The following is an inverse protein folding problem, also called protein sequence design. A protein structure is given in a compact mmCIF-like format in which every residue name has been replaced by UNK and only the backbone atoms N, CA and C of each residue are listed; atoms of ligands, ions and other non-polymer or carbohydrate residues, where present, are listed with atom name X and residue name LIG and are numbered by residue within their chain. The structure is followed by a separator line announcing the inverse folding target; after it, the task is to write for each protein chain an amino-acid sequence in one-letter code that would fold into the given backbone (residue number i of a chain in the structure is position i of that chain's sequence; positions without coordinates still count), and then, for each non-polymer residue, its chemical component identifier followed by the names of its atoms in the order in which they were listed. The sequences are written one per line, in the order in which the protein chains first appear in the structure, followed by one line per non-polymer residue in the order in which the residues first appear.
data_IF_872165769912
#
_entry.id   IF_872165769912
#
_cell.length_a   1.000
_cell.length_b   1.000
_cell.length_c   1.000
_cell.angle_alpha   90.00
_cell.angle_beta   90.00
_cell.angle_gamma   90.00
#
_symmetry.space_group_name_H-M   'P 1'
#
loop_
_entity.id
_entity.type
_entity.pdbx_description
1 polymer ?
#
# COMPACT_ATOMS: atom_id res chain seq x y z
N UNK A 1 12.96 32.68 -31.84
CA UNK A 1 13.74 31.50 -31.51
C UNK A 1 12.90 30.49 -30.66
N UNK A 2 12.06 29.86 -31.61
CA UNK A 2 10.47 28.92 -31.16
C UNK A 2 11.72 27.67 -30.72
N UNK A 3 11.56 27.42 -29.49
CA UNK A 3 12.57 26.28 -28.65
C UNK A 3 11.45 25.05 -29.29
N UNK A 4 11.87 23.78 -29.78
CA UNK A 4 11.85 22.82 -30.09
C UNK A 4 11.10 21.90 -28.94
N UNK A 5 10.36 21.93 -28.51
CA UNK A 5 9.73 21.16 -26.87
C UNK A 5 9.79 19.36 -27.65
N UNK A 6 10.77 18.85 -27.38
CA UNK A 6 10.99 17.17 -27.20
C UNK A 6 9.34 16.99 -27.46
N UNK A 7 8.99 15.52 -28.26
CA UNK A 7 7.76 15.17 -28.02
C UNK A 7 8.06 14.32 -26.63
N UNK A 8 7.19 14.41 -26.04
CA UNK A 8 7.25 14.03 -24.48
C UNK A 8 6.57 12.04 -25.08
N UNK A 9 7.49 11.31 -25.00
CA UNK A 9 7.43 9.86 -25.59
C UNK A 9 5.74 9.70 -24.53
N UNK A 10 5.01 8.63 -25.03
CA UNK A 10 3.47 8.26 -24.56
C UNK A 10 4.14 7.19 -23.84
N UNK A 11 3.33 7.56 -22.76
CA UNK A 11 4.04 6.88 -21.03
C UNK A 11 3.79 4.59 -21.34
N UNK A 12 2.79 4.54 -22.74
CA UNK A 12 2.83 2.83 -22.95
C UNK A 12 4.48 2.52 -23.66
N UNK A 13 5.48 3.89 -24.17
CA UNK A 13 6.35 2.84 -24.63
C UNK A 13 7.71 3.41 -23.43
N UNK A 14 7.52 4.02 -22.21
CA UNK A 14 8.16 4.22 -21.21
C UNK A 14 8.59 3.02 -20.26
N UNK A 15 9.83 2.27 -20.09
CA UNK A 15 9.96 1.43 -19.25
C UNK A 15 8.87 1.27 -17.65
N UNK A 16 8.53 -0.09 -17.38
CA UNK A 16 8.06 -0.11 -16.06
C UNK A 16 8.93 1.18 -14.89
N UNK A 17 7.67 1.92 -13.95
CA UNK A 17 8.72 2.45 -12.79
C UNK A 17 9.33 1.18 -12.34
N UNK A 18 10.37 2.03 -11.34
CA UNK A 18 10.65 0.87 -10.45
C UNK A 18 10.34 1.91 -9.05
N UNK A 19 9.90 1.26 -8.27
CA UNK A 19 9.58 1.25 -6.90
C UNK A 19 10.05 0.81 -5.77
N UNK A 20 11.09 1.84 -4.93
CA UNK A 20 11.43 1.03 -3.46
C UNK A 20 10.26 0.89 -2.49
N UNK A 21 9.46 -0.22 -2.23
CA UNK A 21 8.98 -0.62 -1.35
C UNK A 21 9.35 -1.65 0.22
N UNK A 22 8.77 -0.68 1.03
CA UNK A 22 9.64 -1.02 2.40
C UNK A 22 8.73 -1.29 3.42
N UNK A 23 8.82 -2.51 3.86
CA UNK A 23 7.93 -3.12 5.09
C UNK A 23 8.36 -3.46 6.32
N UNK A 24 8.35 -2.69 7.07
CA UNK A 24 8.87 -2.71 8.39
C UNK A 24 8.28 -3.57 9.75
N UNK A 25 7.82 -4.79 10.28
CA UNK A 25 6.98 -4.81 11.24
C UNK A 25 8.09 -4.68 12.71
N UNK A 26 6.54 -4.32 13.49
CA UNK A 26 7.14 -4.09 14.82
C UNK A 26 7.63 -5.34 15.32
N UNK A 27 8.05 -5.12 16.47
CA UNK A 27 7.88 -6.35 17.40
C UNK A 27 6.72 -6.87 18.30
N UNK A 28 5.43 -6.03 18.07
CA UNK A 28 4.47 -6.10 18.86
C UNK A 28 3.35 -6.77 17.29
N UNK A 29 3.87 -6.86 16.19
CA UNK A 29 2.97 -6.88 15.23
C UNK A 29 1.84 -7.83 15.62
N UNK A 30 0.94 -7.17 15.05
CA UNK A 30 -0.80 -7.91 14.55
C UNK A 30 -0.57 -9.07 15.80
N UNK A 31 -0.65 -8.05 17.47
CA UNK A 31 -0.78 -9.09 18.27
C UNK A 31 -2.12 -9.34 18.62
N UNK A 32 -2.52 -10.73 19.46
CA UNK A 32 -3.66 -11.35 20.01
C UNK A 32 -3.86 -10.80 21.44
N UNK A 33 -5.02 -11.49 21.50
CA UNK A 33 -5.88 -10.94 23.12
C UNK A 33 -4.82 -10.90 24.26
N UNK A 34 -3.99 -12.05 24.20
CA UNK A 34 -3.00 -12.26 25.27
C UNK A 34 -1.82 -11.55 24.93
N UNK A 35 -1.57 -10.19 23.84
CA UNK A 35 -0.42 -9.64 23.65
C UNK A 35 0.95 -10.12 22.60
N UNK A 36 0.25 -11.38 22.20
CA UNK A 36 1.69 -12.36 22.33
C UNK A 36 1.85 -11.75 20.34
N UNK A 37 2.62 -11.61 19.70
CA UNK A 37 2.79 -11.09 18.31
C UNK A 37 2.96 -12.17 17.56
N UNK A 38 2.00 -12.00 16.26
CA UNK A 38 1.30 -12.90 15.03
C UNK A 38 2.33 -12.24 14.11
N UNK A 39 2.57 -13.88 12.87
CA UNK A 39 2.99 -12.98 11.62
C UNK A 39 1.46 -12.23 11.04
N UNK A 40 2.03 -11.44 10.36
CA UNK A 40 0.85 -10.16 9.12
C UNK A 40 1.04 -10.56 7.63
N UNK A 41 0.07 -10.97 6.90
CA UNK A 41 -0.09 -10.79 5.51
C UNK A 41 -0.55 -9.40 5.05
N UNK A 42 0.65 -8.99 4.30
CA UNK A 42 0.65 -7.83 3.60
C UNK A 42 0.34 -7.71 2.06
N UNK A 43 -0.27 -7.09 1.94
CA UNK A 43 -0.84 -7.15 0.20
C UNK A 43 -0.03 -5.86 -0.21
N UNK A 44 0.22 -6.05 -1.83
CA UNK A 44 0.50 -4.91 -2.51
C UNK A 44 -0.33 -4.87 -3.94
N UNK A 45 -0.63 -3.94 -4.29
CA UNK A 45 -1.45 -4.28 -5.51
C UNK A 45 -0.92 -3.03 -6.40
N UNK A 46 -1.13 -3.12 -7.57
CA UNK A 46 -0.73 -3.01 -8.53
C UNK A 46 -1.96 -2.23 -9.39
N UNK A 47 -2.21 -1.12 -9.53
CA UNK A 47 -3.72 -0.39 -9.75
C UNK A 47 -3.59 0.31 -11.06
N UNK A 48 -4.67 0.58 -11.89
CA UNK A 48 -5.28 1.18 -12.55
C UNK A 48 -5.73 2.51 -12.48
N UNK A 49 -6.61 2.36 -11.28
CA UNK A 49 -7.69 3.47 -11.20
C UNK A 49 -7.65 3.34 -9.25
N UNK A 50 -7.64 3.73 -8.37
CA UNK A 50 -7.82 3.89 -6.79
C UNK A 50 -9.42 3.80 -6.29
N UNK A 51 -9.92 4.01 -7.14
CA UNK A 51 -11.84 4.72 -6.15
C UNK A 51 -11.96 3.11 -5.59
N UNK A 52 -12.03 2.44 -6.54
CA UNK A 52 -12.71 0.87 -5.66
C UNK A 52 -12.13 0.12 -5.06
N UNK A 53 -10.88 0.70 -4.97
CA UNK A 53 -9.70 0.40 -3.90
C UNK A 53 -10.13 0.97 -2.69
N UNK A 54 -9.93 2.46 -2.61
CA UNK A 54 -10.12 3.27 -1.44
C UNK A 54 -11.60 3.36 -0.85
N UNK A 55 -12.63 3.11 -1.62
CA UNK A 55 -13.91 2.65 -1.03
C UNK A 55 -14.20 0.85 -0.38
N UNK A 56 -13.16 0.32 -1.08
CA UNK A 56 -13.47 -1.22 -0.20
C UNK A 56 -13.07 -1.43 1.08
N UNK A 57 -13.89 -1.95 1.90
CA UNK A 57 -13.91 -2.60 3.15
C UNK A 57 -13.27 -3.28 3.40
N UNK A 58 -12.59 -3.54 4.59
CA UNK A 58 -11.89 -4.90 5.35
C UNK A 58 -11.95 -5.96 4.71
N UNK A 59 -13.46 -6.15 4.93
CA UNK A 59 -13.89 -7.64 4.60
C UNK A 59 -13.74 -7.95 2.90
N UNK A 60 -13.51 -6.95 1.82
CA UNK A 60 -13.39 -7.07 0.83
C UNK A 60 -11.87 -7.80 0.33
N UNK A 61 -10.68 -7.59 1.53
CA UNK A 61 -9.51 -8.47 1.05
C UNK A 61 -9.37 -9.09 1.87
N UNK A 62 -10.48 -9.96 2.66
CA UNK A 62 -10.44 -10.96 3.63
C UNK A 62 -11.35 -12.50 2.33
N UNK A 63 -11.96 -11.83 1.57
CA UNK A 63 -12.74 -12.57 0.19
C UNK A 63 -12.21 -12.67 -0.87
N UNK A 64 -11.07 -13.48 -1.74
CA UNK A 64 -11.11 -13.25 -2.76
C UNK A 64 -11.67 -13.08 -3.89
N UNK A 65 -13.24 -13.78 -4.22
CA UNK A 65 -14.28 -13.49 -4.88
C UNK A 65 -14.18 -11.53 -5.05
N UNK A 66 -14.69 -11.46 -3.61
CA UNK A 66 -15.00 -9.98 -3.26
C UNK A 66 -14.11 -9.17 -3.97
N UNK A 67 -12.85 -9.47 -3.33
CA UNK A 67 -11.73 -8.79 -3.99
C UNK A 67 -12.05 -8.61 -5.59
N UNK A 68 -11.98 -9.55 -5.99
CA UNK A 68 -12.10 -9.24 -8.00
C UNK A 68 -12.36 -8.90 -8.36
N UNK A 69 -14.45 -9.54 -7.78
CA UNK A 69 -16.26 -8.06 -7.93
C UNK A 69 -15.24 -6.72 -7.83
N UNK A 70 -15.15 -6.06 -6.77
CA UNK A 70 -14.83 -5.22 -6.57
C UNK A 70 -13.67 -4.55 -6.79
N UNK A 71 -12.85 -4.87 -7.17
CA UNK A 71 -11.53 -4.31 -8.16
C UNK A 71 -11.68 -4.26 -9.34
N UNK A 72 -12.14 -5.83 -9.77
CA UNK A 72 -12.33 -5.76 -11.27
C UNK A 72 -11.30 -5.57 -12.37
N UNK A 73 -11.34 -4.38 -13.12
CA UNK A 73 -10.74 -4.25 -14.01
C UNK A 73 -9.57 -3.09 -13.60
N UNK A 74 -9.57 -2.68 -12.36
CA UNK A 74 -8.82 -1.84 -12.34
C UNK A 74 -7.80 -2.49 -11.07
N UNK A 75 -7.66 -3.35 -11.09
CA UNK A 75 -6.89 -4.80 -10.72
C UNK A 75 -6.02 -5.42 -11.95
N UNK A 76 -4.36 -4.41 -11.52
CA UNK A 76 -3.51 -5.39 -12.14
C UNK A 76 -3.21 -6.74 -11.88
N UNK A 77 -2.20 -6.30 -10.36
CA UNK A 77 -1.37 -7.35 -10.24
C UNK A 77 -1.43 -7.55 -8.65
N UNK A 78 -1.42 -8.46 -7.91
CA UNK A 78 -1.72 -8.41 -6.62
C UNK A 78 -0.39 -9.22 -5.75
N UNK A 79 0.27 -8.92 -4.94
CA UNK A 79 1.89 -9.32 -4.65
C UNK A 79 1.24 -9.84 -2.86
N UNK A 80 1.48 -10.85 -2.62
CA UNK A 80 1.43 -11.19 -1.32
C UNK A 80 2.67 -11.30 -0.44
N UNK A 81 2.62 -10.60 0.75
CA UNK A 81 4.12 -10.88 1.67
C UNK A 81 3.42 -11.22 2.93
N UNK A 82 4.66 -12.03 3.43
CA UNK A 82 4.29 -12.73 5.28
C UNK A 82 5.06 -11.71 5.60
N UNK A 83 5.24 -11.03 6.60
CA UNK A 83 6.01 -10.60 7.29
C UNK A 83 5.66 -10.96 9.08
N UNK A 84 7.21 -11.29 9.43
CA UNK A 84 6.86 -11.62 10.72
C UNK A 84 7.29 -11.06 11.80
N UNK A 85 6.59 -10.75 13.08
CA UNK A 85 7.72 -9.76 13.91
C UNK A 85 9.06 -9.40 13.75
N UNK A 86 9.37 -8.02 14.02
CA UNK A 86 10.54 -7.65 13.93
C UNK A 86 11.31 -7.54 12.41
N UNK A 87 10.57 -8.34 11.04
CA UNK A 87 11.10 -8.59 10.02
C UNK A 87 11.27 -6.89 9.39
N UNK A 88 12.17 -6.72 8.68
CA UNK A 88 12.32 -5.52 7.56
C UNK A 88 12.06 -6.67 6.02
N UNK A 89 11.39 -6.01 5.76
CA UNK A 89 11.43 -6.37 4.36
C UNK A 89 10.82 -5.40 3.13
N UNK A 90 12.28 -5.67 1.96
CA UNK A 90 12.96 -3.97 1.67
C UNK A 90 12.41 -4.72 0.07
N UNK A 91 12.22 -4.21 -0.97
CA UNK A 91 12.16 -4.67 -2.00
C UNK A 91 11.78 -3.25 -3.41
N UNK A 92 12.53 -3.57 -4.55
CA UNK A 92 12.38 -2.67 -5.61
C UNK A 92 11.15 -3.25 -6.48
N UNK A 93 9.94 -3.17 -6.75
CA UNK A 93 8.75 -4.07 -7.51
C UNK A 93 9.00 -3.00 -8.66
N UNK A 94 8.72 -3.64 -9.88
CA UNK A 94 8.81 -3.44 -11.26
C UNK A 94 7.19 -2.88 -11.41
N UNK A 95 7.14 -1.92 -11.32
CA UNK A 95 5.26 -1.41 -11.66
C UNK A 95 5.15 -1.16 -13.29
N UNK A 96 3.95 -1.52 -14.17
CA UNK A 96 3.87 -1.14 -15.37
C UNK A 96 3.50 0.62 -15.28
N UNK A 97 3.44 0.97 -16.59
CA UNK A 97 3.04 2.60 -16.81
C UNK A 97 1.66 2.76 -17.10
N UNK A 98 1.17 1.14 -16.99
CA UNK A 98 -0.40 1.11 -16.91
C UNK A 98 -1.29 1.44 -15.72
N UNK A 99 -0.33 1.15 -14.50
CA UNK A 99 -0.45 1.30 -13.29
C UNK A 99 -0.37 2.44 -12.81
N UNK A 100 -1.51 3.72 -12.39
CA UNK A 100 -1.45 4.57 -11.93
C UNK A 100 -1.21 4.32 -10.13
N UNK A 101 -1.32 3.82 -9.65
CA UNK A 101 -1.56 3.30 -8.07
C UNK A 101 -0.93 2.16 -7.55
N UNK A 102 -0.15 2.34 -6.43
CA UNK A 102 0.18 1.63 -5.54
C UNK A 102 -0.82 1.06 -4.28
N UNK A 103 -1.68 0.40 -4.04
CA UNK A 103 -2.41 -0.33 -2.95
C UNK A 103 -1.42 -1.31 -2.03
N UNK A 104 -1.57 -0.80 -0.63
CA UNK A 104 -1.01 -1.58 0.47
C UNK A 104 -2.01 -2.01 1.38
N UNK A 105 -2.52 -3.49 1.62
CA UNK A 105 -3.25 -4.07 2.63
C UNK A 105 -2.38 -4.37 3.53
N UNK A 106 -2.80 -4.39 5.09
CA UNK A 106 -2.27 -4.95 5.96
C UNK A 106 -3.40 -5.71 6.45
N UNK A 107 -3.11 -7.38 6.47
CA UNK A 107 -4.49 -8.39 7.06
C UNK A 107 -4.47 -8.75 8.55
N UNK A 108 -4.22 -7.24 9.11
CA UNK A 108 -4.44 -7.55 10.56
C UNK A 108 -5.47 -7.75 11.54
N UNK A 109 -5.70 -8.83 12.54
CA UNK A 109 -6.82 -9.87 12.99
C UNK A 109 -7.78 -9.17 13.69
N UNK A 110 -7.36 -7.96 14.04
CA UNK A 110 -7.88 -6.50 15.04
C UNK A 110 -7.60 -4.90 14.13
N UNK A 111 -7.75 -4.63 12.95
CA UNK A 111 -7.70 -3.59 12.58
C UNK A 111 -7.91 -2.13 13.32
N UNK A 112 -6.85 -1.22 13.11
CA UNK A 112 -7.60 0.24 13.83
C UNK A 112 -8.16 0.84 12.48
N UNK A 113 -9.22 1.39 12.63
CA UNK A 113 -9.87 2.23 11.76
C UNK A 113 -9.04 2.86 10.75
N UNK A 114 -9.11 2.64 9.40
CA UNK A 114 -8.53 3.74 8.25
C UNK A 114 -7.10 3.56 8.73
N UNK A 115 -6.46 2.64 9.22
CA UNK A 115 -4.89 2.20 8.93
C UNK A 115 -4.41 1.09 8.57
N UNK A 116 -5.28 0.33 8.12
CA UNK A 116 -4.86 -0.52 7.50
C UNK A 116 -4.82 -1.05 6.18
N UNK A 117 -5.15 0.09 5.26
CA UNK A 117 -5.12 0.22 3.75
C UNK A 117 -4.32 1.92 3.50
N UNK A 118 -3.49 1.70 2.68
CA UNK A 118 -2.68 2.87 2.08
C UNK A 118 -3.03 2.80 0.68
N UNK A 119 -3.30 3.81 -0.09
CA UNK A 119 -2.68 4.27 -1.29
C UNK A 119 -1.84 5.33 -2.06
N UNK A 120 -0.63 5.27 -3.00
CA UNK A 120 0.35 5.29 -3.12
C UNK A 120 0.00 6.27 -4.87
N UNK A 121 0.07 7.51 -5.27
CA UNK A 121 0.19 7.30 -6.80
C UNK A 121 1.61 7.08 -7.47
N UNK A 122 1.39 5.84 -8.30
CA UNK A 122 2.71 5.35 -8.64
C UNK A 122 3.62 6.39 -9.43
N UNK A 123 3.45 7.18 -9.55
CA UNK A 123 4.91 8.51 -10.69
C UNK A 123 5.21 9.36 -8.92
N UNK A 124 4.22 9.52 -8.07
CA UNK A 124 5.01 10.04 -6.86
C UNK A 124 5.53 8.81 -5.82
N UNK A 125 5.64 7.66 -5.86
CA UNK A 125 5.92 6.54 -4.90
C UNK A 125 7.45 6.22 -5.97
N UNK A 126 7.57 6.23 -7.00
CA UNK A 126 8.90 6.31 -8.07
C UNK A 126 9.82 7.15 -7.50
N UNK A 127 9.79 8.25 -7.63
CA UNK A 127 10.31 9.18 -6.74
C UNK A 127 10.73 9.29 -5.36
N UNK A 128 9.78 9.00 -4.27
CA UNK A 128 9.96 9.20 -3.36
C UNK A 128 10.20 7.60 -2.78
N UNK A 129 9.64 6.60 -3.28
CA UNK A 129 9.70 5.41 -2.78
C UNK A 129 8.48 4.92 -1.45
N UNK A 130 8.19 4.33 -0.87
CA UNK A 130 7.51 3.70 0.13
C UNK A 130 8.07 3.17 1.55
N UNK A 131 7.84 3.61 2.68
CA UNK A 131 8.26 3.29 3.93
C UNK A 131 7.34 2.99 4.64
N UNK A 132 6.48 1.89 5.12
CA UNK A 132 5.08 1.82 6.28
C UNK A 132 5.95 1.05 7.03
N UNK A 133 5.70 1.16 8.50
CA UNK A 133 5.45 0.39 9.74
C UNK A 133 4.05 -0.40 9.97
N UNK A 134 4.56 -1.50 10.19
CA UNK A 134 3.12 -2.48 10.79
C UNK A 134 3.53 -2.64 12.04
N UNK A 135 2.90 -2.15 13.11
CA UNK A 135 3.05 -2.55 14.50
C UNK A 135 1.56 -2.26 15.25
N UNK A 136 1.25 -3.13 16.10
CA UNK A 136 0.27 -3.74 17.03
C UNK A 136 -1.05 -3.90 15.75
N UNK A 137 -2.03 -3.24 15.41
CA UNK A 137 -3.23 -3.59 14.69
C UNK A 137 -2.48 -2.18 13.39
N UNK A 138 -1.75 -1.46 13.22
CA UNK A 138 -1.80 -0.19 12.32
C UNK A 138 -0.69 -0.35 11.30
N UNK A 139 -0.85 0.84 10.27
CA UNK A 139 -0.07 0.88 9.61
C UNK A 139 0.38 1.95 9.59
N UNK A 140 2.08 2.74 9.43
CA UNK A 140 2.16 3.78 9.62
C UNK A 140 3.58 4.02 8.61
N UNK A 141 3.14 5.58 8.07
CA UNK A 141 4.04 5.91 6.75
C UNK A 141 5.16 6.79 7.43
N UNK A 142 6.05 5.88 7.14
CA UNK A 142 7.27 6.94 7.02
C UNK A 142 8.14 7.29 6.50
N UNK A 143 7.65 6.94 4.81
CA UNK A 143 8.00 7.90 3.79
C UNK A 143 7.31 7.44 2.71
N UNK A 144 6.59 8.57 1.76
CA UNK A 144 6.11 8.13 0.95
C UNK A 144 4.92 9.27 0.66
N UNK A 145 4.19 9.57 -0.86
CA UNK A 145 2.89 11.00 -0.56
C UNK A 145 1.81 9.72 -0.80
N UNK A 146 0.99 9.29 0.61
CA UNK A 146 -0.27 8.73 0.27
C UNK A 146 -1.35 9.76 -0.34
N UNK A 147 -1.75 8.92 -0.97
CA UNK A 147 -3.39 9.88 -1.38
C UNK A 147 -4.29 9.71 -0.07
N UNK A 148 -4.53 11.27 0.29
CA UNK A 148 -5.19 11.18 1.11
C UNK A 148 -6.56 11.01 1.17
N UNK A 149 -7.12 9.94 1.95
CA UNK A 149 -8.00 9.80 2.78
C UNK A 149 -8.78 10.72 3.42
N UNK A 150 -9.77 10.84 3.57
CA UNK A 150 -10.10 12.33 4.36
C UNK A 150 -10.25 12.44 5.57
N UNK A 151 -8.78 11.60 5.70
CA UNK A 151 -8.32 12.47 7.59
C UNK A 151 -7.49 12.89 7.88
N UNK A 152 -7.24 13.79 8.19
CA UNK A 152 -6.24 15.01 8.35
C UNK A 152 -4.58 14.27 8.31
N UNK A 153 -3.97 15.12 7.34
CA UNK A 153 -2.51 15.09 6.92
C UNK A 153 -2.04 15.49 8.68
N UNK A 154 -1.99 14.51 9.76
CA UNK A 154 -0.84 14.24 10.74
C UNK A 154 -0.25 12.95 10.49
N UNK A 155 0.96 13.13 10.27
CA UNK A 155 1.90 11.82 10.78
C UNK A 155 1.15 10.80 11.17
N UNK A 156 0.87 9.62 11.29
CA UNK A 156 0.11 8.29 12.35
C UNK A 156 0.50 8.31 13.18
N UNK A 157 1.36 9.05 14.18
CA UNK A 157 2.44 9.18 15.64
C UNK A 157 2.01 8.80 16.79
N UNK A 158 0.20 8.72 17.03
CA UNK A 158 -0.48 8.73 18.19
C UNK A 158 -0.82 6.95 17.94
N UNK A 159 -0.37 6.16 18.92
CA UNK A 159 -1.37 4.89 19.44
C UNK A 159 -2.70 4.94 18.58
N UNK A 160 -3.05 4.03 18.23
CA UNK A 160 -4.62 3.81 17.45
C UNK A 160 -5.27 2.50 18.61
N UNK A 161 -5.96 2.98 19.08
CA UNK A 161 -6.92 1.40 19.87
C UNK A 161 -7.16 0.78 18.64
N UNK A 162 -7.03 -0.73 18.79
CA UNK A 162 -7.22 -1.76 17.86
C UNK A 162 -8.83 -2.06 18.56
N UNK A 163 -9.68 -2.33 17.23
CA UNK A 163 -10.97 -2.45 17.48
C UNK A 163 -11.07 -3.64 18.20
#
# INVERSE_FOLDING_TARGET
MSGITKPEVPDAQKPPRTIAIKLHAGTNLNADSGGAPLALVARVYKLRQNGAFQQATYDTFTNPQKEKDVLGADLIEVKEITLVPGQRYEVSEKVSREAGFVGIVALFRKPAAQRWKLTFPAEQAEKSGITLGANACALTVGTGVAVAEDVGASKFLTPAPCG
#
